data_IF_668525671693
#
_entry.id   IF_668525671693
#
_cell.length_a   1.000
_cell.length_b   1.000
_cell.length_c   1.000
_cell.angle_alpha   90.00
_cell.angle_beta   90.00
_cell.angle_gamma   90.00
#
_symmetry.space_group_name_H-M   'P 1'
#
loop_
_entity.id
_entity.type
_entity.pdbx_description
1 polymer ?
#
# COMPACT_ATOMS: atom_id res chain seq x y z
N UNK A 1 3.03 52.23 10.21
CA UNK A 1 4.49 51.71 10.40
C UNK A 1 4.33 50.13 10.02
N UNK A 2 3.63 49.22 9.51
CA UNK A 2 3.58 47.61 9.64
C UNK A 2 3.89 47.60 7.63
N UNK A 3 3.69 48.46 6.83
CA UNK A 3 3.62 48.29 5.14
C UNK A 3 4.84 48.11 4.89
N UNK A 4 6.31 48.74 5.29
CA UNK A 4 7.57 49.09 5.27
C UNK A 4 8.36 47.20 6.11
N UNK A 5 8.20 46.76 6.61
CA UNK A 5 8.78 46.07 6.95
C UNK A 5 8.32 44.61 6.14
N UNK A 6 7.32 44.34 5.36
CA UNK A 6 7.04 43.36 4.52
C UNK A 6 7.74 43.32 2.79
N UNK A 7 7.88 44.89 3.00
CA UNK A 7 8.93 45.17 1.59
C UNK A 7 10.41 44.98 1.72
N UNK A 8 11.02 45.16 2.58
CA UNK A 8 12.52 45.33 3.21
C UNK A 8 12.44 43.37 2.98
N UNK A 9 11.39 42.70 3.59
CA UNK A 9 11.85 41.11 4.22
C UNK A 9 11.39 40.42 2.10
N UNK A 10 10.71 41.06 1.40
CA UNK A 10 10.72 40.65 0.16
C UNK A 10 12.10 40.91 -0.76
N UNK A 11 12.33 42.45 -0.67
CA UNK A 11 13.70 42.74 -1.34
C UNK A 11 14.40 41.55 -0.92
N UNK A 12 14.96 41.44 0.19
CA UNK A 12 16.02 40.46 0.63
C UNK A 12 16.14 39.04 0.27
N UNK A 13 14.75 38.17 -0.05
CA UNK A 13 14.47 36.72 -0.56
C UNK A 13 14.82 37.36 -1.96
N UNK A 14 14.52 38.34 -2.43
CA UNK A 14 14.91 38.45 -4.25
C UNK A 14 16.17 38.87 -4.02
N UNK A 15 17.18 38.89 -3.49
CA UNK A 15 18.35 38.97 -2.91
C UNK A 15 19.33 37.38 -3.39
N UNK A 16 18.65 36.29 -2.51
CA UNK A 16 19.38 35.23 -3.03
C UNK A 16 18.80 34.37 -3.82
N UNK A 17 18.45 34.64 -4.87
CA UNK A 17 18.09 34.14 -6.50
C UNK A 17 19.21 34.31 -7.44
N UNK A 18 20.18 33.79 -7.78
CA UNK A 18 20.86 33.74 -8.71
C UNK A 18 20.17 34.71 -10.02
N UNK A 19 20.75 36.01 -10.26
CA UNK A 19 20.14 36.70 -11.34
C UNK A 19 20.13 36.14 -12.76
N UNK A 20 19.01 36.26 -13.59
CA UNK A 20 18.89 34.96 -14.74
C UNK A 20 20.56 35.18 -15.57
N UNK A 21 21.47 35.78 -15.93
CA UNK A 21 22.40 35.72 -16.26
C UNK A 21 23.48 34.77 -16.16
N UNK A 22 23.61 34.28 -14.53
CA UNK A 22 24.48 33.64 -13.68
C UNK A 22 23.74 32.19 -13.44
N UNK A 23 21.76 32.04 -13.84
CA UNK A 23 21.74 30.62 -13.80
C UNK A 23 21.67 30.16 -15.22
N UNK A 24 21.48 30.77 -16.24
CA UNK A 24 21.98 30.56 -17.95
C UNK A 24 23.35 29.70 -17.84
N UNK A 25 24.14 30.62 -17.16
CA UNK A 25 25.69 30.30 -17.46
C UNK A 25 26.01 29.08 -16.16
N UNK A 26 25.37 29.21 -15.51
CA UNK A 26 25.15 27.60 -14.68
C UNK A 26 24.71 26.65 -15.97
N UNK A 27 23.48 26.86 -16.35
CA UNK A 27 23.29 25.84 -16.96
C UNK A 27 24.32 25.39 -18.39
N UNK A 28 24.51 26.12 -19.35
CA UNK A 28 25.57 26.09 -19.84
C UNK A 28 26.64 25.29 -19.42
N UNK A 29 27.32 25.51 -18.67
CA UNK A 29 28.14 25.09 -18.16
C UNK A 29 27.92 23.55 -17.53
N UNK A 30 26.37 23.48 -17.16
CA UNK A 30 26.25 22.08 -16.86
C UNK A 30 25.93 21.23 -18.15
N UNK A 31 25.27 21.70 -19.48
CA UNK A 31 25.52 21.14 -20.10
C UNK A 31 26.67 20.79 -21.19
N UNK A 32 27.62 21.63 -20.80
CA UNK A 32 28.75 20.98 -21.24
C UNK A 32 29.76 19.89 -20.60
N UNK A 33 29.46 20.26 -19.04
CA UNK A 33 29.92 18.67 -18.84
C UNK A 33 28.93 17.63 -18.62
N UNK A 34 27.79 17.65 -19.29
CA UNK A 34 26.84 16.64 -19.26
C UNK A 34 27.38 15.75 -20.23
N UNK A 35 27.17 16.98 -21.69
CA UNK A 35 27.91 16.19 -22.79
C UNK A 35 29.15 15.91 -23.30
N UNK A 36 30.11 16.18 -22.32
CA UNK A 36 31.80 15.67 -22.18
C UNK A 36 31.67 14.18 -21.69
N UNK A 37 30.70 13.81 -20.96
CA UNK A 37 30.46 12.73 -20.45
C UNK A 37 30.49 12.43 -18.45
N UNK A 38 29.98 13.61 -17.99
CA UNK A 38 30.13 13.60 -16.38
C UNK A 38 28.72 12.84 -16.43
N UNK A 39 28.82 12.05 -15.76
CA UNK A 39 27.84 10.76 -15.09
C UNK A 39 26.79 11.85 -14.01
N UNK A 40 27.17 12.30 -13.33
CA UNK A 40 26.76 13.40 -12.27
C UNK A 40 26.13 14.43 -12.81
N UNK A 41 26.52 15.35 -13.64
CA UNK A 41 26.12 16.58 -14.34
C UNK A 41 24.89 15.81 -15.80
N UNK A 42 25.27 14.84 -15.88
CA UNK A 42 24.02 14.30 -17.10
C UNK A 42 22.86 14.03 -16.07
N UNK A 43 22.93 13.44 -14.83
CA UNK A 43 21.78 13.47 -14.04
C UNK A 43 21.37 14.14 -13.18
N UNK A 44 21.78 15.60 -13.18
CA UNK A 44 21.24 16.54 -12.36
C UNK A 44 20.82 17.59 -13.75
N UNK A 45 21.03 17.34 -15.26
CA UNK A 45 20.51 18.02 -16.38
C UNK A 45 19.21 16.95 -16.72
N UNK A 46 18.97 15.44 -16.35
CA UNK A 46 17.67 14.89 -16.35
C UNK A 46 17.15 15.18 -15.54
N UNK A 47 17.65 15.61 -14.12
CA UNK A 47 16.37 16.44 -13.08
C UNK A 47 16.14 17.36 -13.41
N UNK A 48 16.93 18.36 -13.73
CA UNK A 48 16.26 19.55 -14.92
C UNK A 48 15.13 19.69 -15.54
N UNK A 49 15.33 18.74 -16.52
CA UNK A 49 14.04 18.35 -17.45
C UNK A 49 13.22 17.86 -17.02
N UNK A 50 13.03 17.04 -15.98
CA UNK A 50 11.85 16.44 -15.43
C UNK A 50 11.37 17.10 -14.68
N UNK A 51 12.20 18.08 -13.67
CA UNK A 51 11.50 19.00 -12.96
C UNK A 51 10.93 20.64 -13.50
N UNK A 52 11.64 20.88 -14.73
CA UNK A 52 10.93 22.07 -15.06
C UNK A 52 11.98 23.31 -14.58
N UNK A 53 13.17 23.21 -13.89
CA UNK A 53 14.02 23.51 -13.37
C UNK A 53 15.06 24.89 -14.34
N UNK A 54 14.45 25.78 -14.68
CA UNK A 54 15.70 26.61 -15.43
C UNK A 54 15.60 25.97 -17.20
N UNK A 55 14.52 25.12 -17.41
CA UNK A 55 14.37 24.76 -18.81
C UNK A 55 13.19 24.27 -18.49
N UNK A 56 12.83 24.32 -19.72
CA UNK A 56 10.97 23.78 -20.41
C UNK A 56 11.28 22.20 -19.69
N UNK A 57 9.76 21.58 -19.31
CA UNK A 57 10.05 20.50 -18.70
C UNK A 57 9.76 19.43 -20.54
N UNK A 58 10.84 18.16 -19.81
CA UNK A 58 10.82 17.32 -20.93
C UNK A 58 11.20 15.66 -20.31
N UNK A 59 9.80 15.47 -20.23
CA UNK A 59 10.26 13.87 -19.53
C UNK A 59 11.10 13.08 -20.80
N UNK A 60 11.15 13.33 -21.93
CA UNK A 60 12.10 12.50 -23.19
C UNK A 60 12.98 12.49 -23.13
N UNK A 61 13.19 14.11 -23.01
CA UNK A 61 14.83 14.46 -22.60
C UNK A 61 15.62 14.03 -21.38
N UNK A 62 14.11 14.30 -20.56
CA UNK A 62 15.23 13.90 -19.13
C UNK A 62 15.47 12.29 -18.94
N UNK A 63 15.09 11.38 -19.62
CA UNK A 63 15.09 10.36 -19.94
C UNK A 63 16.36 9.64 -20.52
N UNK A 64 16.44 10.68 -21.46
CA UNK A 64 17.97 10.11 -22.21
C UNK A 64 19.02 10.53 -21.60
N UNK A 65 18.92 11.58 -20.90
CA UNK A 65 20.21 12.12 -20.14
C UNK A 65 20.26 11.22 -18.65
N UNK A 66 19.21 10.75 -17.92
CA UNK A 66 19.18 10.03 -16.79
C UNK A 66 19.90 8.02 -17.20
N UNK A 67 19.68 7.78 -19.28
CA UNK A 67 20.32 6.79 -19.28
C UNK A 67 21.57 6.87 -19.60
N UNK A 68 22.07 7.91 -20.03
CA UNK A 68 23.55 8.48 -20.12
C UNK A 68 24.41 8.75 -18.63
N UNK A 69 23.65 8.70 -18.36
CA UNK A 69 23.91 9.12 -16.45
C UNK A 69 24.11 7.79 -15.84
N UNK A 70 23.27 6.71 -15.84
CA UNK A 70 23.18 5.64 -15.50
C UNK A 70 23.94 4.27 -16.39
N UNK A 71 24.73 4.74 -17.37
CA UNK A 71 25.66 3.66 -18.26
C UNK A 71 26.82 4.36 -17.81
N UNK A 72 27.08 6.15 -17.09
CA UNK A 72 28.27 6.41 -16.32
C UNK A 72 27.89 5.95 -15.44
N UNK A 73 27.34 5.18 -14.33
CA UNK A 73 27.21 4.35 -13.15
C UNK A 73 26.98 5.41 -12.15
N UNK A 74 26.14 6.53 -12.67
CA UNK A 74 25.00 7.37 -11.47
C UNK A 74 23.85 6.47 -10.74
N UNK A 75 23.80 6.11 -9.56
CA UNK A 75 23.33 5.60 -8.86
C UNK A 75 21.73 5.97 -8.72
N UNK A 76 21.50 7.26 -8.47
CA UNK A 76 20.25 7.89 -8.72
C UNK A 76 19.60 7.45 -10.53
N UNK A 77 19.90 7.61 -10.91
CA UNK A 77 19.66 7.60 -12.55
C UNK A 77 19.64 6.52 -12.74
N UNK A 78 20.26 5.62 -12.30
CA UNK A 78 20.08 3.59 -12.35
C UNK A 78 18.46 2.95 -11.58
N UNK A 79 18.22 3.91 -10.75
CA UNK A 79 17.03 3.40 -9.69
C UNK A 79 15.64 4.73 -10.51
N UNK A 80 16.24 5.57 -11.10
CA UNK A 80 14.98 6.16 -12.04
C UNK A 80 14.57 5.68 -13.07
N UNK A 81 15.94 5.39 -13.85
CA UNK A 81 15.33 4.70 -15.36
C UNK A 81 14.68 3.21 -15.12
N UNK A 82 15.36 2.41 -14.02
CA UNK A 82 14.71 1.38 -13.75
C UNK A 82 13.08 1.26 -13.36
N UNK A 83 12.72 2.57 -12.82
CA UNK A 83 11.24 2.57 -11.88
C UNK A 83 10.95 2.92 -13.36
N UNK A 84 10.75 3.80 -14.30
CA UNK A 84 10.22 4.03 -15.87
C UNK A 84 10.46 2.91 -16.41
N UNK A 85 11.31 2.21 -16.59
CA UNK A 85 11.29 0.77 -16.94
C UNK A 85 9.95 -0.33 -16.89
N UNK A 86 9.94 -0.45 -15.11
CA UNK A 86 9.07 -0.62 -14.43
C UNK A 86 7.26 -0.08 -14.73
N UNK A 87 7.37 1.02 -14.57
CA UNK A 87 6.11 1.13 -14.89
C UNK A 87 5.35 1.42 -15.89
N UNK A 88 6.79 1.69 -17.37
CA UNK A 88 5.97 1.74 -18.83
C UNK A 88 5.13 2.95 -19.06
N UNK A 89 6.02 4.20 -17.59
CA UNK A 89 4.79 5.49 -18.18
C UNK A 89 5.60 6.86 -19.52
N UNK A 90 6.66 6.24 -20.04
CA UNK A 90 7.34 6.92 -20.81
C UNK A 90 7.98 6.08 -22.58
N UNK A 91 7.68 5.20 -21.85
CA UNK A 91 8.63 3.57 -22.66
C UNK A 91 7.65 2.62 -22.23
N UNK A 92 7.56 1.59 -23.34
CA UNK A 92 7.19 0.46 -23.05
C UNK A 92 7.73 -0.62 -21.65
N UNK A 93 6.61 -0.99 -20.85
CA UNK A 93 7.52 -1.50 -19.87
C UNK A 93 8.23 -2.86 -20.18
N UNK A 94 9.32 -2.74 -19.28
CA UNK A 94 10.06 -3.57 -19.17
C UNK A 94 10.43 -4.49 -17.71
N UNK A 95 9.86 -5.23 -17.22
CA UNK A 95 10.12 -5.71 -15.99
C UNK A 95 11.97 -5.83 -15.78
N UNK A 96 12.00 -6.49 -16.91
CA UNK A 96 13.56 -7.41 -16.81
C UNK A 96 14.52 -6.51 -16.97
N UNK A 97 14.45 -5.61 -17.47
CA UNK A 97 15.80 -4.16 -17.83
C UNK A 97 15.72 -3.30 -16.42
N UNK A 98 14.03 -3.49 -16.05
CA UNK A 98 13.95 -2.70 -14.33
C UNK A 98 14.78 -3.24 -13.25
N UNK A 99 14.83 -5.11 -13.32
CA UNK A 99 15.21 -5.52 -12.63
C UNK A 99 16.90 -5.54 -12.64
N UNK A 100 17.51 -5.10 -13.33
CA UNK A 100 19.05 -5.36 -14.15
C UNK A 100 19.52 -3.62 -13.38
N UNK A 101 18.88 -2.70 -13.55
CA UNK A 101 18.90 -1.48 -12.59
C UNK A 101 19.09 -1.09 -11.41
N UNK A 102 17.90 -2.14 -11.20
CA UNK A 102 17.86 -1.87 -9.57
C UNK A 102 18.74 -2.84 -8.64
N UNK A 103 19.23 -3.89 -9.51
CA UNK A 103 20.56 -4.88 -9.15
C UNK A 103 21.63 -4.10 -8.93
N UNK A 104 21.72 -3.55 -10.22
CA UNK A 104 23.16 -2.44 -10.55
C UNK A 104 23.35 -1.18 -8.96
N UNK A 105 22.25 -1.06 -8.80
CA UNK A 105 22.42 0.55 -7.91
C UNK A 105 22.02 -0.05 -6.11
N UNK A 106 21.39 -1.36 -5.69
CA UNK A 106 20.79 -1.80 -5.10
C UNK A 106 22.08 -1.91 -3.63
N UNK A 107 23.36 -2.03 -3.96
CA UNK A 107 24.60 -1.86 -3.05
C UNK A 107 24.50 -0.52 -2.47
N UNK A 108 24.38 0.25 -3.05
CA UNK A 108 24.05 2.19 -2.93
C UNK A 108 22.83 2.87 -3.02
N UNK A 109 22.04 2.46 -3.08
CA UNK A 109 20.70 3.22 -2.75
C UNK A 109 19.47 2.20 -2.04
N UNK A 110 19.20 2.58 -1.06
CA UNK A 110 18.15 1.97 0.14
C UNK A 110 16.81 1.95 -0.79
N UNK A 111 16.99 2.91 -2.10
CA UNK A 111 15.46 3.13 -2.53
C UNK A 111 15.66 2.08 -3.83
N UNK A 112 17.31 1.84 -4.31
CA UNK A 112 16.91 0.65 -5.39
C UNK A 112 17.45 -0.67 -4.61
N UNK A 113 17.35 -0.61 -3.52
CA UNK A 113 17.33 -2.27 -3.13
C UNK A 113 15.92 -1.88 -2.65
N UNK A 114 15.21 -0.99 -1.64
CA UNK A 114 13.74 -1.45 -1.78
C UNK A 114 13.02 -1.93 -3.19
N UNK A 115 13.28 -1.16 -4.41
CA UNK A 115 12.72 -1.55 -5.47
C UNK A 115 12.77 -2.88 -5.98
N UNK A 116 13.89 -3.28 -5.72
CA UNK A 116 14.59 -4.86 -6.11
C UNK A 116 13.83 -5.99 -5.35
N UNK A 117 13.78 -5.32 -4.06
CA UNK A 117 12.66 -6.32 -3.26
C UNK A 117 11.23 -6.45 -3.55
N UNK A 118 10.81 -5.26 -3.98
CA UNK A 118 9.07 -4.90 -5.11
C UNK A 118 9.30 -5.96 -6.07
N UNK A 119 10.34 -5.88 -7.03
CA UNK A 119 10.52 -7.08 -8.13
C UNK A 119 10.16 -8.68 -7.54
N UNK A 120 11.30 -8.79 -6.55
CA UNK A 120 11.40 -10.17 -6.16
C UNK A 120 9.98 -10.73 -5.65
N UNK A 121 9.22 -9.92 -4.74
CA UNK A 121 7.86 -9.90 -3.92
C UNK A 121 7.12 -10.23 -5.24
N UNK A 122 6.73 -9.23 -6.24
CA UNK A 122 5.66 -8.92 -7.17
C UNK A 122 6.00 -10.38 -8.26
N UNK A 123 6.86 -10.85 -8.62
CA UNK A 123 7.63 -11.82 -9.78
C UNK A 123 7.50 -10.48 -10.70
N UNK A 124 8.33 -9.36 -11.09
CA UNK A 124 8.78 -8.58 -11.73
C UNK A 124 9.80 -8.03 -12.19
N UNK A 125 9.88 -9.11 -13.69
CA UNK A 125 11.40 -9.56 -14.47
C UNK A 125 11.44 -10.65 -13.74
N UNK A 126 11.41 -11.61 -13.05
CA UNK A 126 12.02 -12.65 -12.34
C UNK A 126 10.72 -13.20 -11.37
N UNK A 127 11.33 -14.63 -11.03
CA UNK A 127 10.39 -15.43 -10.96
C UNK A 127 10.41 -14.55 -9.05
N UNK A 128 8.98 -15.14 -8.50
CA UNK A 128 8.44 -14.82 -7.20
C UNK A 128 9.88 -15.16 -5.94
N UNK A 129 10.29 -14.93 -4.92
CA UNK A 129 11.22 -15.02 -4.41
C UNK A 129 10.82 -14.23 -2.76
N UNK A 130 10.04 -14.45 -1.94
CA UNK A 130 10.17 -13.85 -0.87
C UNK A 130 11.43 -13.84 0.30
N UNK A 131 11.80 -14.83 0.50
CA UNK A 131 12.99 -14.94 1.25
C UNK A 131 14.24 -13.72 0.65
N UNK A 132 14.26 -13.31 -0.88
CA UNK A 132 15.25 -12.34 -1.33
C UNK A 132 14.28 -10.71 -1.06
N UNK A 133 13.05 -10.96 -1.48
CA UNK A 133 12.69 -9.60 -0.62
C UNK A 133 12.59 -9.19 0.21
N UNK A 134 12.50 -9.67 1.07
CA UNK A 134 12.58 -9.72 2.72
C UNK A 134 14.19 -9.06 2.67
N UNK A 135 14.92 -9.93 2.70
CA UNK A 135 16.53 -9.84 2.34
C UNK A 135 16.94 -8.20 1.84
N UNK A 136 16.47 -8.08 1.16
CA UNK A 136 16.53 -6.64 0.15
C UNK A 136 16.13 -5.25 0.70
N UNK A 137 14.50 -5.57 1.42
CA UNK A 137 14.25 -4.39 2.07
C UNK A 137 14.43 -4.63 3.37
N UNK A 138 15.03 -5.22 4.17
CA UNK A 138 15.94 -5.45 5.49
C UNK A 138 17.19 -4.77 4.90
N UNK A 139 17.66 -4.96 4.28
CA UNK A 139 18.93 -3.91 4.08
C UNK A 139 18.61 -2.79 3.53
N UNK A 140 17.28 -2.34 2.83
CA UNK A 140 16.70 -0.66 2.46
C UNK A 140 16.65 -0.44 3.56
N UNK A 141 16.03 -0.62 4.87
CA UNK A 141 15.68 -0.55 5.98
C UNK A 141 16.85 0.15 7.12
N UNK A 142 17.82 -0.71 6.57
CA UNK A 142 19.07 -0.73 7.84
C UNK A 142 19.34 0.33 7.18
N UNK A 143 19.78 0.82 5.94
CA UNK A 143 20.43 2.27 4.98
C UNK A 143 19.17 3.41 5.50
N UNK A 144 18.12 3.31 6.34
CA UNK A 144 17.40 4.37 6.68
C UNK A 144 15.53 4.70 5.90
N UNK A 145 15.83 3.85 4.78
CA UNK A 145 14.78 3.36 4.03
C UNK A 145 13.10 2.98 5.18
N UNK A 146 12.37 4.48 5.59
CA UNK A 146 11.64 4.02 6.28
C UNK A 146 10.22 3.41 5.90
N UNK A 147 10.03 2.96 4.78
CA UNK A 147 8.91 2.62 3.76
C UNK A 147 9.41 1.13 3.57
N UNK A 148 10.72 0.79 3.77
CA UNK A 148 11.35 -0.69 3.47
C UNK A 148 11.34 -1.73 4.92
N UNK A 149 11.49 -0.57 5.58
CA UNK A 149 11.35 -1.61 7.21
C UNK A 149 9.50 -1.55 7.16
N UNK A 150 9.14 -0.58 7.35
CA UNK A 150 7.47 -1.03 6.97
C UNK A 150 6.92 -2.38 6.31
N UNK A 151 7.30 -1.96 4.90
CA UNK A 151 6.89 -2.93 4.47
C UNK A 151 7.55 -4.32 4.40
N UNK A 152 8.94 -4.80 5.20
CA UNK A 152 9.60 -5.84 5.77
C UNK A 152 8.23 -6.32 7.31
N UNK A 153 7.88 -5.41 7.95
CA UNK A 153 7.43 -5.50 9.31
C UNK A 153 6.53 -5.74 8.95
N UNK A 154 5.25 -5.80 7.96
CA UNK A 154 4.49 -5.86 7.24
C UNK A 154 4.53 -7.33 6.41
N UNK A 155 5.48 -8.42 5.85
CA UNK A 155 5.81 -8.98 5.69
C UNK A 155 6.03 -10.18 6.62
N UNK A 156 7.29 -9.47 7.50
CA UNK A 156 7.22 -10.35 8.82
C UNK A 156 6.45 -10.93 9.34
N UNK A 157 4.93 -10.17 9.58
CA UNK A 157 3.70 -10.10 10.41
C UNK A 157 2.78 -11.14 9.86
N UNK A 158 2.49 -11.31 8.66
CA UNK A 158 1.83 -11.96 8.08
C UNK A 158 2.71 -13.19 7.69
N UNK A 159 3.35 -13.04 7.40
CA UNK A 159 4.26 -14.51 7.59
C UNK A 159 3.85 -15.30 6.11
N UNK A 160 4.27 -14.47 4.79
CA UNK A 160 3.79 -14.47 3.87
C UNK A 160 5.18 -16.04 3.22
N UNK A 161 5.25 -16.28 2.76
CA UNK A 161 6.50 -17.36 2.30
C UNK A 161 7.58 -17.17 2.97
N UNK A 162 7.64 -17.07 4.04
CA UNK A 162 8.33 -17.36 5.34
C UNK A 162 7.32 -17.67 6.48
N UNK A 163 7.98 -18.67 7.63
CA UNK A 163 7.25 -18.29 9.00
C UNK A 163 7.12 -17.31 9.75
N UNK A 164 6.19 -16.70 10.20
CA UNK A 164 5.64 -15.52 10.93
C UNK A 164 6.96 -15.10 11.95
N UNK A 165 7.44 -13.87 12.14
CA UNK A 165 8.59 -13.68 12.84
C UNK A 165 7.32 -12.28 13.47
N UNK A 166 6.51 -12.19 14.79
CA UNK A 166 5.75 -10.55 15.32
C UNK A 166 7.04 -10.11 16.17
N UNK A 167 7.83 -10.89 16.65
CA UNK A 167 9.32 -9.88 17.15
C UNK A 167 9.18 -8.91 16.57
N UNK A 168 10.38 -10.19 14.66
CA UNK A 168 11.50 -8.82 14.62
C UNK A 168 10.55 -7.96 13.56
N UNK A 169 8.93 -8.43 13.37
CA UNK A 169 7.62 -7.56 12.53
C UNK A 169 7.98 -5.83 13.35
N UNK A 170 8.06 -6.26 15.21
CA UNK A 170 7.74 -5.31 15.84
C UNK A 170 8.87 -4.62 15.75
N UNK A 171 10.50 -4.80 15.44
CA UNK A 171 11.49 -4.32 15.81
C UNK A 171 11.74 -3.42 14.59
N UNK A 172 10.71 -4.34 13.37
CA UNK A 172 11.03 -3.20 12.09
C UNK A 172 10.00 -2.55 11.69
N UNK A 173 8.47 -2.42 13.09
CA UNK A 173 7.74 -1.71 12.91
C UNK A 173 8.33 -0.26 13.50
N UNK A 174 8.90 -0.28 14.78
CA UNK A 174 9.92 0.71 15.87
C UNK A 174 10.62 1.79 14.70
N UNK A 175 11.45 0.83 14.20
CA UNK A 175 12.67 1.54 13.01
C UNK A 175 11.63 2.22 12.04
N UNK A 176 10.68 1.66 11.92
CA UNK A 176 9.77 2.60 10.37
C UNK A 176 9.15 3.75 11.22
N UNK A 177 8.50 3.57 12.84
CA UNK A 177 8.10 4.65 12.84
C UNK A 177 9.34 5.76 13.55
N UNK A 178 10.31 5.53 13.93
CA UNK A 178 11.34 6.21 14.03
C UNK A 178 11.95 7.27 13.02
N UNK A 179 12.15 6.28 11.97
CA UNK A 179 12.09 6.91 10.38
C UNK A 179 10.88 8.38 9.89
N UNK A 180 10.13 7.76 10.94
CA UNK A 180 8.66 8.39 10.49
C UNK A 180 7.73 8.18 9.34
N UNK A 181 7.98 7.19 9.13
CA UNK A 181 7.03 6.60 8.25
C UNK A 181 5.50 6.18 9.04
N UNK A 182 4.95 6.90 8.13
CA UNK A 182 3.20 6.57 7.91
C UNK A 182 2.91 5.37 8.53
N UNK A 183 3.51 4.46 7.69
CA UNK A 183 2.85 2.92 7.37
C UNK A 183 3.18 2.14 8.66
N UNK A 184 4.84 2.75 9.12
CA UNK A 184 5.04 2.26 10.21
C UNK A 184 4.50 2.32 11.23
N UNK A 185 4.48 3.49 11.38
CA UNK A 185 3.22 4.27 12.34
C UNK A 185 1.72 3.20 13.02
N UNK A 186 1.09 3.43 11.62
CA UNK A 186 0.10 2.72 11.48
C UNK A 186 0.20 1.60 11.68
N UNK A 187 1.16 0.67 11.59
CA UNK A 187 1.40 -1.12 11.67
C UNK A 187 1.46 -1.07 13.27
N UNK A 188 2.44 -0.01 13.61
CA UNK A 188 2.59 -0.07 15.55
C UNK A 188 2.25 -0.08 15.92
N UNK A 189 1.02 1.27 16.11
CA UNK A 189 0.22 1.38 16.56
C UNK A 189 -1.02 0.37 16.41
N UNK A 190 -1.25 -0.60 15.24
CA UNK A 190 -2.17 -1.75 15.26
C UNK A 190 -1.45 -3.16 16.32
N UNK A 191 -0.71 -3.00 15.73
CA UNK A 191 -0.19 -4.20 17.23
C UNK A 191 0.36 -4.14 18.20
N UNK A 192 0.13 -2.87 18.57
CA UNK A 192 0.22 -2.21 20.24
C UNK A 192 -1.77 -1.99 20.52
N UNK A 193 -2.49 -1.88 19.49
CA UNK A 193 -3.91 -1.98 19.95
C UNK A 193 -4.18 -3.53 20.74
N UNK A 194 -3.32 -4.18 19.17
CA UNK A 194 -4.30 -5.78 19.58
C UNK A 194 -3.61 -6.19 21.11
N UNK A 195 -2.19 -5.67 21.32
CA UNK A 195 -1.66 -6.13 22.57
C UNK A 195 -2.25 -5.36 23.47
N UNK A 196 -3.51 -4.44 23.36
CA UNK A 196 -3.88 -3.54 24.44
C UNK A 196 -2.86 -2.19 24.98
N UNK A 197 -1.77 -2.31 24.47
CA UNK A 197 -1.19 -1.18 24.63
C UNK A 197 -1.69 -0.05 24.19
N UNK A 198 -2.60 0.61 24.66
CA UNK A 198 -3.62 1.44 23.97
C UNK A 198 -3.32 3.29 23.85
N UNK A 199 -2.44 4.03 25.15
CA UNK A 199 -1.84 4.76 25.39
C UNK A 199 -0.68 4.94 23.85
N UNK A 200 -0.15 3.87 23.94
CA UNK A 200 1.15 3.81 23.00
C UNK A 200 0.71 3.93 21.34
N UNK A 201 -0.18 2.68 21.23
CA UNK A 201 -1.35 2.80 20.03
C UNK A 201 -1.80 4.37 19.97
N UNK A 202 -2.30 5.12 20.54
CA UNK A 202 -2.98 6.59 20.16
C UNK A 202 -1.94 7.32 20.19
N UNK A 203 -0.60 7.57 20.70
CA UNK A 203 0.49 8.20 20.34
C UNK A 203 0.84 7.75 19.08
N UNK A 204 1.02 6.94 18.49
CA UNK A 204 1.52 6.75 17.25
C UNK A 204 0.51 7.03 16.17
N UNK A 205 -0.43 6.50 16.27
CA UNK A 205 -1.70 7.11 15.46
C UNK A 205 -2.19 8.28 15.39
N UNK A 206 -1.89 9.16 16.17
CA UNK A 206 -2.22 10.61 16.38
C UNK A 206 -0.62 11.55 15.43
N UNK A 207 0.69 10.49 15.94
CA UNK A 207 1.77 11.30 15.01
C UNK A 207 1.32 10.92 13.15
N UNK A 208 1.19 9.44 13.03
CA UNK A 208 0.38 9.25 11.55
C UNK A 208 -0.19 9.80 11.15
N UNK A 209 -1.24 10.66 11.86
CA UNK A 209 -2.37 11.80 11.28
C UNK A 209 -1.69 13.04 10.98
N UNK A 210 -0.62 13.72 11.68
CA UNK A 210 -0.02 14.77 11.65
C UNK A 210 1.20 14.92 10.70
N UNK A 211 1.70 13.72 10.22
CA UNK A 211 2.85 14.21 9.22
C UNK A 211 2.26 14.09 7.99
N UNK A 212 2.92 15.05 7.44
CA UNK A 212 2.18 15.43 6.05
C UNK A 212 3.37 14.48 5.01
N UNK A 213 2.75 13.95 3.95
CA UNK A 213 4.22 13.08 3.28
C UNK A 213 5.15 14.16 2.86
N UNK A 214 6.46 13.73 3.23
CA UNK A 214 7.41 14.45 2.70
C UNK A 214 7.96 12.96 1.34
N UNK A 215 7.53 13.48 0.48
CA UNK A 215 8.38 12.96 -0.68
C UNK A 215 9.55 13.57 -0.99
N UNK A 216 10.71 13.38 -1.60
CA UNK A 216 11.50 14.04 -1.97
C UNK A 216 11.50 15.02 -2.95
N UNK A 217 11.76 16.04 -2.29
CA UNK A 217 11.39 17.62 -3.13
C UNK A 217 11.08 17.59 -4.73
N UNK A 218 9.88 18.30 -4.73
CA UNK A 218 9.54 18.17 -5.86
C UNK A 218 8.46 16.46 -6.50
N UNK A 219 8.52 15.53 -6.18
CA UNK A 219 7.36 14.68 -6.43
C UNK A 219 6.26 15.37 -5.13
N UNK A 220 4.87 14.71 -6.03
CA UNK A 220 3.31 15.24 -5.31
C UNK A 220 3.62 13.47 -4.21
N UNK A 221 3.06 14.05 -3.31
CA UNK A 221 3.36 13.36 -1.84
C UNK A 221 2.42 11.22 -2.15
N UNK A 222 3.07 10.69 -2.02
CA UNK A 222 2.89 9.58 -2.67
C UNK A 222 0.80 9.07 -2.24
N UNK A 223 0.22 8.89 -3.10
CA UNK A 223 -1.05 8.00 -1.99
C UNK A 223 -0.97 7.34 -1.52
N UNK A 224 0.08 6.50 -1.24
CA UNK A 224 -0.36 6.04 0.28
C UNK A 224 0.53 6.23 1.54
N UNK A 225 0.94 7.77 1.31
CA UNK A 225 1.40 7.82 2.75
C UNK A 225 0.07 8.81 3.13
N UNK A 226 -0.71 9.54 2.43
CA UNK A 226 -1.50 10.50 2.76
C UNK A 226 -3.03 9.29 3.27
N UNK A 227 -3.29 8.13 2.42
CA UNK A 227 -4.04 7.42 2.75
C UNK A 227 -3.46 6.73 4.42
N UNK A 228 -2.01 6.38 4.86
CA UNK A 228 -2.00 5.98 6.16
C UNK A 228 -1.94 7.15 7.03
N UNK A 229 -1.41 8.05 6.99
CA UNK A 229 -2.04 9.43 7.76
C UNK A 229 -3.47 9.58 7.67
N UNK A 230 -4.32 9.57 7.01
CA UNK A 230 -5.89 9.25 7.26
C UNK A 230 -5.95 8.20 8.20
N UNK A 231 -5.71 6.84 7.58
CA UNK A 231 -5.78 5.53 8.78
C UNK A 231 -5.64 5.82 9.89
N UNK A 232 -4.56 6.59 10.08
CA UNK A 232 -3.95 6.97 11.86
C UNK A 232 -5.10 7.92 12.33
N UNK A 233 -5.39 8.48 11.30
CA UNK A 233 -6.91 9.92 12.37
C UNK A 233 -7.75 8.80 12.23
N UNK A 234 -8.66 7.52 11.86
CA UNK A 234 -9.64 6.74 11.59
C UNK A 234 -9.45 6.10 12.61
N UNK A 235 -8.47 5.17 12.74
CA UNK A 235 -8.21 3.80 13.92
C UNK A 235 -8.26 5.08 15.20
N UNK A 236 -8.01 6.18 15.59
CA UNK A 236 -7.75 6.74 17.14
C UNK A 236 -9.67 6.78 17.33
N UNK A 237 -10.39 6.81 16.87
CA UNK A 237 -12.37 6.58 16.99
C UNK A 237 -11.72 5.13 17.74
N UNK A 238 -11.45 3.91 17.14
CA UNK A 238 -11.37 2.22 17.59
C UNK A 238 -11.11 2.35 19.37
N UNK A 239 -9.98 3.31 19.41
CA UNK A 239 -9.94 3.24 20.94
C UNK A 239 -10.62 3.68 21.68
N UNK A 240 -11.78 4.09 21.91
CA UNK A 240 -12.70 4.21 23.09
C UNK A 240 -13.95 3.36 22.97
N UNK A 241 -14.07 2.71 21.98
CA UNK A 241 -14.73 1.48 21.80
C UNK A 241 -14.05 0.10 22.10
N UNK A 242 -12.28 0.15 22.01
CA UNK A 242 -12.00 -1.31 22.22
C UNK A 242 -11.89 -1.36 24.06
N UNK A 243 -12.30 -0.37 24.74
CA UNK A 243 -12.23 -0.02 25.94
C UNK A 243 -13.79 -0.48 26.32
N UNK A 244 -14.60 -0.84 26.26
CA UNK A 244 -16.22 -0.97 26.08
C UNK A 244 -16.26 -2.55 26.17
N UNK A 245 -16.47 -3.14 26.73
CA UNK A 245 -17.64 -4.43 26.44
C UNK A 245 -18.29 -4.63 24.78
N UNK A 246 -18.56 -5.38 24.12
CA UNK A 246 -19.25 -5.84 22.86
C UNK A 246 -20.52 -5.65 23.09
N UNK A 247 -21.14 -4.75 22.56
CA UNK A 247 -22.84 -4.53 23.09
C UNK A 247 -23.38 -4.85 21.47
N UNK A 248 -24.17 -5.86 21.43
CA UNK A 248 -25.35 -6.53 19.75
C UNK A 248 -25.80 -5.46 19.71
N UNK A 249 -25.63 -5.49 18.44
CA UNK A 249 -26.53 -4.13 17.58
C UNK A 249 -26.11 -2.40 18.05
N UNK A 250 -24.98 -2.59 18.68
CA UNK A 250 -24.54 -1.00 18.60
C UNK A 250 -23.14 -1.24 18.22
N UNK A 251 -22.29 -1.85 18.75
CA UNK A 251 -21.22 -2.14 18.97
C UNK A 251 -20.16 -3.38 18.88
N UNK A 252 -19.50 -4.47 17.90
CA UNK A 252 -18.60 -5.28 17.41
C UNK A 252 -17.55 -4.84 17.22
N UNK A 253 -16.68 -5.53 17.60
CA UNK A 253 -14.91 -6.09 17.02
C UNK A 253 -14.72 -7.38 17.28
N UNK A 254 -14.06 -7.99 15.94
CA UNK A 254 -13.51 -8.99 16.18
C UNK A 254 -12.41 -8.63 15.70
N UNK A 255 -11.48 -9.50 16.49
CA UNK A 255 -9.92 -9.62 16.35
C UNK A 255 -9.16 -10.53 15.42
N UNK A 256 -8.54 -9.84 14.41
CA UNK A 256 -8.35 -10.42 13.05
C UNK A 256 -6.91 -10.39 12.77
N UNK A 257 -6.42 -11.56 12.78
CA UNK A 257 -4.96 -11.65 11.86
C UNK A 257 -4.46 -10.89 10.84
N UNK A 258 -3.65 -10.16 11.10
CA UNK A 258 -3.41 -9.42 9.73
C UNK A 258 -1.95 -9.99 8.50
N UNK A 259 -2.73 -10.28 7.33
CA UNK A 259 -1.74 -10.73 6.37
C UNK A 259 -2.05 -9.53 5.42
N UNK A 260 -0.67 -8.85 4.58
CA UNK A 260 -0.36 -8.14 3.28
C UNK A 260 -0.58 -8.94 2.40
N UNK A 261 -1.30 -8.09 1.44
CA UNK A 261 -1.43 -9.22 -0.09
C UNK A 261 -0.29 -8.36 -0.48
N UNK A 262 0.54 -9.77 -1.77
CA UNK A 262 0.99 -9.36 -3.22
C UNK A 262 0.29 -8.73 -4.01
N UNK A 263 0.56 -8.76 -5.32
CA UNK A 263 0.13 -7.94 -6.60
C UNK A 263 -0.88 -9.10 -7.29
N UNK A 264 -1.90 -8.57 -7.40
CA UNK A 264 -3.20 -8.77 -7.38
C UNK A 264 -3.39 -10.37 -7.15
N UNK A 265 -3.45 -10.02 -5.78
CA UNK A 265 -3.77 -11.24 -4.37
C UNK A 265 -4.71 -10.62 -3.27
N UNK A 266 -6.11 -9.86 -3.34
CA UNK A 266 -6.71 -9.05 -2.47
C UNK A 266 -7.59 -10.81 -2.08
N UNK A 267 -7.59 -11.33 -2.96
CA UNK A 267 -9.03 -11.96 -2.98
C UNK A 267 -8.50 -13.61 -1.79
N UNK A 268 -7.54 -14.52 -2.44
CA UNK A 268 -6.92 -15.42 -1.55
C UNK A 268 -5.93 -14.61 -0.59
N UNK A 269 -5.80 -13.72 -0.47
CA UNK A 269 -5.09 -13.04 0.90
C UNK A 269 -6.19 -12.24 2.01
N UNK A 270 -7.60 -11.93 1.65
CA UNK A 270 -8.65 -11.92 2.63
C UNK A 270 -8.76 -13.40 2.78
N UNK A 271 -8.74 -14.21 2.36
CA UNK A 271 -9.24 -15.46 2.26
C UNK A 271 -8.64 -16.29 3.72
N UNK A 272 -7.43 -16.26 3.53
CA UNK A 272 -6.00 -16.47 3.79
C UNK A 272 -6.32 -15.60 5.11
N UNK A 273 -6.49 -14.87 5.81
CA UNK A 273 -6.54 -13.54 7.05
C UNK A 273 -8.07 -14.81 7.35
N UNK A 274 -8.99 -14.79 6.66
CA UNK A 274 -10.57 -15.41 7.14
C UNK A 274 -10.27 -16.36 7.88
N UNK A 275 -8.76 -17.51 7.23
CA UNK A 275 -8.70 -18.85 7.23
C UNK A 275 -7.72 -18.78 8.85
N UNK A 276 -7.31 -18.11 8.65
CA UNK A 276 -6.12 -17.98 9.91
C UNK A 276 -6.93 -17.67 11.44
N UNK A 277 -7.95 -16.68 10.96
CA UNK A 277 -9.00 -16.04 11.73
C UNK A 277 -9.71 -17.19 12.56
N UNK A 278 -9.86 -18.77 11.58
CA UNK A 278 -10.26 -19.97 12.36
C UNK A 278 -8.76 -20.85 12.07
N UNK A 279 -8.13 -20.60 12.88
CA UNK A 279 -6.89 -21.47 13.27
C UNK A 279 -6.03 -21.53 11.97
N UNK A 280 -5.81 -21.41 10.84
CA UNK A 280 -5.25 -22.06 9.84
C UNK A 280 -3.69 -20.91 9.84
N UNK A 281 -2.67 -21.44 9.40
CA UNK A 281 -1.71 -20.94 9.32
C UNK A 281 -1.07 -20.51 7.64
N UNK A 282 -2.02 -20.90 6.89
CA UNK A 282 -2.00 -19.99 5.58
C UNK A 282 -1.80 -18.82 5.19
N UNK A 283 -0.73 -18.73 4.67
CA UNK A 283 -0.81 -17.36 3.93
C UNK A 283 -1.09 -17.25 2.56
N UNK A 284 -1.41 -15.60 2.08
CA UNK A 284 -1.90 -15.06 0.90
C UNK A 284 -1.49 -15.56 -0.65
N UNK A 285 -0.61 -16.07 -0.66
CA UNK A 285 0.12 -16.79 -1.69
C UNK A 285 0.12 -18.63 -1.88
N UNK A 286 0.08 -18.43 -0.48
CA UNK A 286 -0.31 -20.50 -0.70
C UNK A 286 -1.65 -20.85 -0.68
N UNK A 287 -2.35 -19.50 -0.23
CA UNK A 287 -3.60 -19.84 -0.33
C UNK A 287 -4.19 -19.77 -2.37
N UNK A 288 -3.84 -18.76 -2.81
CA UNK A 288 -3.73 -18.19 -4.25
C UNK A 288 -3.11 -19.69 -5.01
N UNK A 289 -1.80 -20.66 -4.29
CA UNK A 289 -2.03 -21.36 -5.08
C UNK A 289 -2.73 -22.75 -5.15
N UNK A 290 -3.52 -22.93 -4.12
CA UNK A 290 -4.68 -23.68 -3.92
C UNK A 290 -5.32 -23.48 -5.15
N UNK A 291 -5.95 -22.16 -5.83
CA UNK A 291 -6.68 -21.83 -6.71
C UNK A 291 -6.90 -22.10 -7.84
N UNK A 292 -7.46 -22.85 -8.81
CA UNK A 292 -7.20 -23.38 -9.88
C UNK A 292 -6.77 -21.89 -10.88
N UNK A 293 -6.81 -20.89 -10.87
CA UNK A 293 -6.60 -19.59 -11.46
C UNK A 293 -4.94 -19.35 -11.63
N UNK A 294 -4.06 -19.06 -12.75
CA UNK A 294 -2.75 -18.88 -12.24
C UNK A 294 -2.13 -17.20 -11.47
N UNK A 295 -1.22 -17.55 -11.20
CA UNK A 295 -0.23 -16.68 -9.99
C UNK A 295 -0.37 -15.11 -11.19
N UNK A 296 -0.67 -14.14 -10.31
CA UNK A 296 -0.99 -13.19 -10.69
C UNK A 296 -2.23 -12.31 -11.53
N UNK A 297 -2.90 -13.30 -11.35
CA UNK A 297 -4.50 -12.73 -11.76
C UNK A 297 -5.21 -12.77 -11.00
N UNK A 298 -6.63 -12.01 -11.12
CA UNK A 298 -7.29 -12.06 -9.99
C UNK A 298 -8.15 -13.85 -9.70
N UNK A 299 -9.05 -13.68 -8.88
CA UNK A 299 -9.28 -15.28 -8.58
C UNK A 299 -11.25 -15.06 -7.96
N UNK A 300 -11.45 -15.99 -8.73
CA UNK A 300 -12.90 -15.92 -8.61
C UNK A 300 -13.47 -16.82 -7.41
N UNK A 301 -14.73 -16.26 -6.87
CA UNK A 301 -15.39 -17.02 -5.72
C UNK A 301 -15.61 -18.35 -5.40
N UNK A 302 -15.72 -19.08 -6.89
CA UNK A 302 -15.89 -20.41 -7.00
C UNK A 302 -14.74 -20.97 -6.04
N UNK A 303 -13.39 -20.30 -7.23
CA UNK A 303 -12.39 -20.90 -7.01
C UNK A 303 -11.16 -20.64 -5.35
N UNK A 304 -12.14 -19.30 -5.04
CA UNK A 304 -11.57 -19.02 -3.66
C UNK A 304 -12.37 -20.05 -2.31
N UNK A 305 -13.86 -20.86 -2.80
CA UNK A 305 -13.85 -21.62 -2.22
C UNK A 305 -13.64 -22.89 -2.41
N UNK A 306 -13.12 -23.58 -3.26
CA UNK A 306 -12.58 -25.10 -3.57
C UNK A 306 -11.04 -24.63 -2.53
N UNK A 307 -10.40 -23.68 -2.86
CA UNK A 307 -9.44 -23.34 -2.09
C UNK A 307 -9.64 -23.57 -0.93
N UNK A 308 -10.19 -22.95 -0.21
CA UNK A 308 -11.10 -23.34 1.39
C UNK A 308 -11.05 -24.71 1.82
N UNK A 309 -11.77 -25.45 0.79
CA UNK A 309 -11.98 -26.91 1.39
C UNK A 309 -10.97 -27.54 1.00
N UNK A 310 -10.04 -27.17 0.45
CA UNK A 310 -8.71 -28.11 0.50
C UNK A 310 -8.13 -27.66 1.65
N UNK A 311 -8.23 -26.92 2.27
CA UNK A 311 -7.81 -26.54 3.73
C UNK A 311 -8.58 -27.19 4.94
N UNK A 312 -9.55 -27.96 4.44
CA UNK A 312 -10.39 -28.18 5.46
C UNK A 312 -11.56 -27.21 6.17
N UNK A 313 -11.81 -25.82 5.60
CA UNK A 313 -12.48 -25.16 6.02
C UNK A 313 -13.43 -24.98 4.94
N UNK A 314 -14.69 -24.81 6.28
CA UNK A 314 -16.49 -24.99 5.57
C UNK A 314 -16.75 -23.74 5.12
N UNK A 315 -16.81 -23.03 4.11
CA UNK A 315 -17.37 -21.76 4.31
C UNK A 315 -18.05 -21.74 3.35
N UNK A 316 -19.35 -20.86 3.37
CA UNK A 316 -21.00 -20.20 2.93
C UNK A 316 -20.76 -19.36 1.98
N UNK A 317 -21.10 -19.11 1.02
CA UNK A 317 -21.16 -18.46 -0.02
C UNK A 317 -22.24 -17.69 0.28
N UNK A 318 -22.93 -16.59 0.75
CA UNK A 318 -24.06 -15.75 0.88
C UNK A 318 -24.14 -14.70 -0.93
N UNK A 319 -25.24 -14.49 -0.94
CA UNK A 319 -25.50 -13.10 -2.11
C UNK A 319 -26.79 -12.34 -1.78
N UNK A 320 -26.37 -11.54 -1.89
CA UNK A 320 -27.13 -10.35 -1.45
C UNK A 320 -27.67 -9.47 -3.02
N UNK A 321 -29.45 -9.27 -2.67
CA UNK A 321 -29.19 -8.29 -4.69
C UNK A 321 -28.67 -6.99 -3.98
N UNK A 322 -28.52 -6.04 -5.55
CA UNK A 322 -27.79 -4.99 -5.13
C UNK A 322 -28.61 -3.55 -4.83
N UNK A 323 -29.83 -3.57 -4.84
CA UNK A 323 -30.98 -2.67 -3.80
C UNK A 323 -30.56 -2.71 -2.89
N UNK A 324 -31.78 -2.05 -2.16
CA UNK A 324 -31.60 -0.98 -1.03
C UNK A 324 -32.04 -1.91 0.15
N UNK A 325 -33.55 -3.05 -0.40
CA UNK A 325 -33.64 -4.31 0.38
C UNK A 325 -32.63 -5.09 0.74
N UNK A 326 -31.92 -5.29 -0.09
CA UNK A 326 -30.60 -6.55 -0.41
C UNK A 326 -29.55 -5.63 0.27
N UNK A 327 -29.26 -4.52 0.69
CA UNK A 327 -28.61 -4.18 0.85
C UNK A 327 -28.59 -4.27 2.93
N UNK A 328 -30.22 -4.01 2.95
CA UNK A 328 -30.27 -4.00 4.46
C UNK A 328 -30.55 -5.19 5.14
N UNK A 329 -30.75 -6.64 4.05
CA UNK A 329 -30.35 -7.65 4.62
C UNK A 329 -29.00 -7.87 4.77
N UNK A 330 -28.30 -7.37 3.79
CA UNK A 330 -26.52 -7.53 3.88
C UNK A 330 -26.20 -7.27 5.14
N UNK A 331 -26.66 -6.24 5.50
CA UNK A 331 -26.22 -5.39 6.94
C UNK A 331 -26.73 -6.10 7.93
N UNK A 332 -27.88 -6.11 8.21
CA UNK A 332 -28.33 -7.22 9.26
C UNK A 332 -27.69 -8.58 9.47
N UNK A 333 -27.35 -9.14 8.15
CA UNK A 333 -26.38 -10.33 8.25
C UNK A 333 -25.27 -9.99 8.79
N UNK A 334 -24.35 -9.29 8.00
CA UNK A 334 -22.71 -8.69 8.95
C UNK A 334 -23.29 -8.43 10.69
N UNK A 335 -24.00 -7.46 11.04
CA UNK A 335 -24.57 -7.66 12.33
C UNK A 335 -24.19 -8.90 12.90
N UNK A 336 -25.54 -9.43 12.08
CA UNK A 336 -25.31 -10.76 13.30
C UNK A 336 -24.07 -12.04 13.20
N UNK A 337 -23.36 -11.54 12.49
CA UNK A 337 -22.16 -12.52 12.46
C UNK A 337 -20.90 -11.96 13.44
N UNK A 338 -21.04 -10.68 13.68
CA UNK A 338 -20.18 -9.65 13.71
C UNK A 338 -20.33 -9.95 15.51
N UNK A 339 -21.57 -9.48 15.84
CA UNK A 339 -22.36 -9.97 17.09
C UNK A 339 -22.02 -11.03 17.91
N UNK A 340 -22.14 -12.33 16.78
CA UNK A 340 -21.33 -13.90 16.83
C UNK A 340 -19.88 -13.60 17.25
N UNK A 341 -19.04 -12.59 16.79
CA UNK A 341 -17.56 -12.73 16.85
C UNK A 341 -17.14 -13.47 15.70
N UNK A 342 -18.13 -13.19 14.66
CA UNK A 342 -16.99 -14.06 13.34
C UNK A 342 -17.28 -13.00 12.28
N UNK A 343 -16.06 -12.33 11.41
CA UNK A 343 -15.84 -12.05 10.51
C UNK A 343 -16.57 -12.23 9.37
N UNK A 344 -16.70 -11.39 8.48
CA UNK A 344 -17.11 -11.99 6.92
C UNK A 344 -16.52 -11.10 5.77
N UNK A 345 -16.06 -12.13 5.03
CA UNK A 345 -15.14 -11.83 3.67
C UNK A 345 -16.12 -10.95 2.96
N UNK A 346 -16.10 -9.78 2.19
CA UNK A 346 -16.93 -9.47 0.85
C UNK A 346 -16.27 -8.92 0.50
N UNK A 347 -16.82 -9.06 -1.21
CA UNK A 347 -15.89 -8.06 -2.45
C UNK A 347 -15.96 -6.32 -2.83
N UNK A 348 -15.47 -6.14 -2.86
CA UNK A 348 -16.08 -4.39 -3.46
C UNK A 348 -15.24 -4.30 -4.52
N UNK A 349 -16.58 -3.10 -5.39
CA UNK A 349 -16.16 -2.88 -7.09
C UNK A 349 -15.21 -1.20 -6.17
N UNK A 350 -14.26 -1.39 -6.47
CA UNK A 350 -13.53 -0.41 -6.35
C UNK A 350 -13.73 0.91 -7.45
N UNK A 351 -14.33 1.71 -7.48
CA UNK A 351 -14.49 3.11 -8.37
C UNK A 351 -14.11 4.09 -7.61
N UNK A 352 -12.69 4.08 -7.87
CA UNK A 352 -11.76 5.34 -7.15
C UNK A 352 -10.92 6.06 -7.86
N UNK A 353 -10.13 7.01 -7.65
CA UNK A 353 -8.88 7.93 -8.10
C UNK A 353 -7.61 7.05 -7.80
N UNK A 354 -7.47 5.98 -7.31
CA UNK A 354 -6.35 5.34 -6.66
C UNK A 354 -6.10 4.48 -7.61
N UNK A 355 -7.16 4.00 -8.12
CA UNK A 355 -7.13 2.89 -9.77
C UNK A 355 -7.56 3.59 -11.47
N UNK A 356 -6.89 4.12 -11.28
CA UNK A 356 -7.46 4.79 -13.16
C UNK A 356 -7.34 3.68 -14.09
N UNK A 357 -8.22 3.82 -14.38
CA UNK A 357 -8.86 2.94 -15.72
C UNK A 357 -9.03 1.29 -15.63
N UNK A 358 -9.26 0.84 -14.00
CA UNK A 358 -9.87 -0.21 -13.92
C UNK A 358 -11.06 -0.60 -12.83
N UNK A 359 -12.57 -1.34 -12.81
CA UNK A 359 -13.10 -1.92 -12.03
C UNK A 359 -12.35 -3.26 -11.74
N UNK A 360 -11.27 -2.81 -10.97
CA UNK A 360 -10.86 -3.79 -10.15
C UNK A 360 -11.38 -4.61 -8.77
N UNK A 361 -12.03 -5.58 -8.71
CA UNK A 361 -12.45 -6.07 -7.47
C UNK A 361 -11.62 -6.08 -6.43
N UNK A 362 -12.00 -5.91 -4.94
CA UNK A 362 -11.28 -5.85 -4.25
C UNK A 362 -12.03 -6.60 -2.98
N UNK A 363 -11.26 -7.83 -2.56
CA UNK A 363 -11.78 -8.41 -1.55
C UNK A 363 -10.87 -8.30 -0.16
N UNK A 364 -11.86 -7.90 1.14
CA UNK A 364 -11.25 -7.68 2.05
C UNK A 364 -12.58 -8.25 3.33
N UNK A 365 -12.15 -8.00 4.50
CA UNK A 365 -13.02 -8.56 5.32
C UNK A 365 -13.48 -7.42 6.28
N UNK A 366 -14.84 -8.15 6.10
CA UNK A 366 -15.58 -6.71 7.59
C UNK A 366 -15.51 -7.49 8.62
N UNK A 367 -14.90 -6.87 10.16
CA UNK A 367 -14.34 -7.72 10.91
C UNK A 367 -15.19 -6.69 12.36
N UNK A 368 -16.12 -5.22 12.10
CA UNK A 368 -16.61 -4.92 12.97
C UNK A 368 -17.52 -3.97 12.73
N UNK A 369 -18.41 -3.60 13.47
CA UNK A 369 -19.46 -2.37 13.47
C UNK A 369 -19.33 -1.12 14.66
N UNK A 370 -19.65 -0.12 14.24
CA UNK A 370 -20.02 1.26 15.23
C UNK A 370 -21.19 1.59 14.30
N UNK A 371 -22.39 0.88 15.93
CA UNK A 371 -23.79 1.47 14.78
C UNK A 371 -24.19 2.93 14.92
N UNK A 372 -23.82 3.61 16.32
CA UNK A 372 -24.05 5.26 16.60
C UNK A 372 -23.32 5.98 15.45
N UNK A 373 -21.64 5.92 14.83
CA UNK A 373 -21.34 6.35 14.24
C UNK A 373 -21.66 5.89 12.63
N UNK A 374 -22.55 5.19 12.24
CA UNK A 374 -23.08 4.47 11.11
C UNK A 374 -21.73 4.29 10.57
N UNK A 375 -20.41 3.43 10.90
CA UNK A 375 -19.31 2.82 10.57
C UNK A 375 -18.95 1.46 10.42
N UNK A 376 -18.11 0.63 9.28
CA UNK A 376 -17.74 -0.33 9.43
C UNK A 376 -16.58 -0.73 9.62
N UNK A 377 -15.74 -1.36 10.53
CA UNK A 377 -14.26 -1.49 10.44
C UNK A 377 -13.82 -2.71 9.59
N UNK A 378 -13.15 -2.27 8.78
CA UNK A 378 -12.62 -3.44 7.28
C UNK A 378 -11.31 -4.23 7.65
N UNK A 379 -10.88 -5.27 7.62
CA UNK A 379 -9.68 -5.45 7.47
C UNK A 379 -9.31 -5.63 6.25
N UNK A 380 -8.30 -4.79 6.00
CA UNK A 380 -7.70 -4.32 4.51
C UNK A 380 -6.37 -5.10 4.06
N UNK A 381 -6.82 -6.03 3.37
CA UNK A 381 -5.19 -6.80 2.95
C UNK A 381 -3.88 -5.90 2.04
N UNK A 382 -4.90 -4.67 1.18
CA UNK A 382 -4.15 -3.68 0.37
C UNK A 382 -3.24 -3.20 0.69
N UNK A 383 -1.81 -3.58 -0.60
CA UNK A 383 -0.43 -3.02 -0.58
C UNK A 383 -0.11 -1.75 0.02
N UNK A 384 -1.28 -1.21 -0.51
CA UNK A 384 -1.13 0.82 -0.10
C UNK A 384 -1.65 1.47 1.21
N UNK A 385 -2.48 0.58 1.88
CA UNK A 385 -3.41 1.04 3.03
C UNK A 385 -3.39 -0.58 3.63
N UNK A 386 -2.92 -1.22 4.44
CA UNK A 386 -2.98 -2.38 4.79
C UNK A 386 -3.65 -2.14 6.44
N UNK A 387 -4.95 -3.37 6.71
CA UNK A 387 -4.33 -3.49 8.19
C UNK A 387 -6.03 -2.77 8.26
N UNK A 388 -6.37 -1.81 9.46
CA UNK A 388 -7.76 -1.96 10.06
C UNK A 388 -8.21 -0.22 9.67
N UNK A 389 -9.50 -0.31 8.50
CA UNK A 389 -10.17 0.91 8.16
C UNK A 389 -11.30 1.02 8.35
N UNK A 390 -11.91 2.63 8.34
CA UNK A 390 -13.15 2.51 8.57
C UNK A 390 -14.01 2.83 7.22
N UNK A 391 -15.03 2.73 7.51
CA UNK A 391 -15.83 2.51 5.60
C UNK A 391 -17.43 3.50 6.52
N UNK A 392 -18.04 4.04 5.88
CA UNK A 392 -19.58 4.70 6.50
C UNK A 392 -19.83 3.38 5.71
N UNK A 393 -20.86 3.45 5.91
CA UNK A 393 -22.71 2.48 5.89
C UNK A 393 -23.01 3.17 4.22
N UNK A 394 -22.40 4.10 3.75
CA UNK A 394 -23.03 4.77 2.86
C UNK A 394 -21.86 4.42 1.59
N UNK A 395 -20.49 4.64 2.07
CA UNK A 395 -19.69 3.62 1.17
C UNK A 395 -19.24 2.52 1.44
N UNK A 396 -20.23 1.77 2.12
CA UNK A 396 -19.95 0.36 2.46
C UNK A 396 -21.16 0.09 1.32
N UNK A 397 -22.60 0.41 1.14
CA UNK A 397 -23.28 0.28 0.37
C UNK A 397 -23.36 0.46 -1.40
N UNK A 398 -22.21 1.34 -1.21
CA UNK A 398 -21.81 2.24 -3.01
C UNK A 398 -20.67 0.67 -3.30
N UNK A 399 -19.79 0.74 -2.22
CA UNK A 399 -18.56 -0.21 -3.56
C UNK A 399 -18.51 -1.56 -2.48
N UNK A 400 -19.37 -2.21 -2.07
CA UNK A 400 -20.06 -3.59 -2.03
C UNK A 400 -20.67 -4.09 -3.03
N UNK A 401 -20.21 -4.42 -4.20
CA UNK A 401 -21.06 -4.81 -5.28
C UNK A 401 -19.76 -5.48 -6.37
N UNK A 402 -20.49 -6.90 -6.57
CA UNK A 402 -19.53 -7.48 -7.40
C UNK A 402 -20.20 -7.98 -9.22
N UNK A 403 -19.69 -7.31 -10.11
CA UNK A 403 -20.22 -7.64 -11.21
C UNK A 403 -19.28 -8.30 -12.25
N UNK A 404 -18.27 -8.72 -11.54
CA UNK A 404 -16.89 -9.68 -11.89
C UNK A 404 -17.12 -10.64 -11.35
N UNK A 405 -17.20 -11.44 -12.42
CA UNK A 405 -16.14 -13.30 -12.16
C UNK A 405 -16.74 -14.22 -12.38
N UNK A 406 -17.72 -15.32 -13.64
CA UNK A 406 -17.30 -15.92 -13.93
C UNK A 406 -18.96 -16.83 -13.97
N UNK A 407 -18.84 -18.16 -13.73
CA UNK A 407 -20.23 -18.93 -13.86
C UNK A 407 -21.27 -18.73 -12.88
N UNK A 408 -21.06 -18.05 -11.34
CA UNK A 408 -21.91 -17.83 -10.75
C UNK A 408 -22.63 -16.19 -10.82
N UNK A 409 -22.16 -15.21 -11.23
CA UNK A 409 -22.72 -14.37 -11.38
C UNK A 409 -23.38 -13.75 -12.96
N UNK A 410 -23.39 -14.49 -14.09
CA UNK A 410 -23.87 -14.33 -15.41
C UNK A 410 -24.29 -12.93 -15.63
N UNK A 411 -23.40 -11.87 -15.19
CA UNK A 411 -24.21 -10.50 -15.99
C UNK A 411 -25.08 -10.04 -14.61
N UNK A 412 -25.72 -10.80 -13.20
CA UNK A 412 -25.92 -10.29 -12.42
C UNK A 412 -25.60 -9.52 -10.94
N UNK A 413 -25.60 -8.28 -10.80
CA UNK A 413 -24.83 -7.16 -9.64
C UNK A 413 -25.42 -8.66 -8.43
N UNK A 414 -24.43 -8.29 -7.62
CA UNK A 414 -24.95 -8.95 -5.98
C UNK A 414 -23.92 -8.40 -5.40
N UNK A 415 -24.34 -8.35 -3.84
CA UNK A 415 -23.20 -8.44 -2.81
C UNK A 415 -22.91 -9.49 -2.46
N UNK A 416 -21.67 -10.47 -3.05
CA UNK A 416 -21.47 -11.69 -2.48
C UNK A 416 -20.44 -11.57 -0.88
N UNK A 417 -20.66 -12.39 -0.24
CA UNK A 417 -19.93 -12.65 1.28
C UNK A 417 -19.91 -14.41 1.45
N UNK A 418 -18.74 -14.05 1.76
CA UNK A 418 -18.41 -15.95 2.66
C UNK A 418 -18.82 -15.45 4.58
N UNK A 419 -19.39 -16.60 4.80
CA UNK A 419 -19.63 -16.65 6.31
C UNK A 419 -18.87 -18.18 6.52
N UNK A 420 -18.48 -18.41 7.58
CA UNK A 420 -18.31 -19.74 8.54
C UNK A 420 -19.58 -20.48 8.15
N UNK A 421 -19.17 -21.61 7.48
CA UNK A 421 -20.62 -22.93 7.68
C UNK A 421 -21.33 -23.27 9.05
N UNK A 422 -22.26 -22.95 9.93
CA UNK A 422 -22.56 -23.39 10.55
C UNK A 422 -23.06 -24.74 10.64
N UNK A 423 -22.92 -26.03 11.54
CA UNK A 423 -22.28 -27.21 12.04
C UNK A 423 -23.93 -27.88 12.00
#
# INVERSE_FOLDING_TARGET
MRCHRFAILAALLMSLSPGPAKAEADLETLRSQAAGGNAKSQWELAARYRDGVGVPKDEAEALQWAHRAADGGQVEAMDFVGSVYLRGSLIKRNPVIALGYFKAAAEQSAQAAFNLGQCYFGAQGTEQNIPKALEYWQKAAAAGHGRAAATAAQAWLSGEGVAPDPALARRLAERAAELNEPAGLVLLGEMQFQAGELDAAKANWTKASKLRPTGPTGHPAQPSANASAQQGADLLKLIDYRLRPSEPGRFAFVKMPHIHQGYNNCGSTACATFARFQGSTIGGWDFKRLCPSPLGTGTDWGHLLEASNKIGQKWKLITFTPDDAGFGEATAFLKGELDAGRPVVVDFKYIGPQYPGGSAGHTLNVCGYLAEENLYVLCNPAVTTPGLQLITASDLKNFWRSDHYGALSKGILSRPAFAIERP
#
